data_IF_378790405818
#
_entry.id   IF_378790405818
#
_cell.length_a   1.000
_cell.length_b   1.000
_cell.length_c   1.000
_cell.angle_alpha   90.00
_cell.angle_beta   90.00
_cell.angle_gamma   90.00
#
_symmetry.space_group_name_H-M   'P 1'
#
loop_
_entity.id
_entity.type
_entity.pdbx_description
1 polymer ?
#
# COMPACT_ATOMS: atom_id res chain seq x y z
N UNK A 1 10.04 -2.05 16.15
CA UNK A 1 9.10 -2.99 15.85
C UNK A 1 7.71 -2.19 15.39
N UNK A 2 6.75 -3.24 15.26
CA UNK A 2 5.46 -1.92 14.59
C UNK A 2 4.87 -1.03 15.58
N UNK A 3 4.03 -0.04 14.95
CA UNK A 3 3.08 0.66 15.68
C UNK A 3 1.67 0.10 16.25
N UNK A 4 1.50 -0.11 17.70
CA UNK A 4 -0.25 -0.56 17.39
C UNK A 4 -0.52 -1.82 17.46
N UNK A 5 -1.90 -2.25 17.04
CA UNK A 5 -2.06 -3.59 16.18
C UNK A 5 -1.80 -3.69 15.11
N UNK A 6 -1.16 -5.08 15.01
CA UNK A 6 -0.17 -4.99 13.46
C UNK A 6 -0.11 -6.67 13.48
N UNK A 7 -1.49 -7.36 14.56
CA UNK A 7 -1.44 -8.77 14.21
C UNK A 7 -2.57 -9.13 13.19
N UNK A 8 -1.94 -10.10 12.78
CA UNK A 8 -2.25 -10.88 11.44
C UNK A 8 -3.75 -11.30 11.87
N UNK A 9 -5.07 -10.48 10.92
CA UNK A 9 -5.97 -11.35 11.20
C UNK A 9 -6.68 -12.51 10.45
N UNK A 10 -7.67 -13.13 10.94
CA UNK A 10 -7.93 -14.64 10.30
C UNK A 10 -8.04 -14.28 9.01
N UNK A 11 -7.61 -14.71 7.39
CA UNK A 11 -7.50 -14.73 6.59
C UNK A 11 -8.48 -15.53 6.14
N UNK A 12 -9.83 -15.00 5.53
CA UNK A 12 -10.74 -16.12 5.11
C UNK A 12 -10.67 -16.23 3.50
N UNK A 13 -10.81 -17.54 2.87
CA UNK A 13 -10.23 -18.21 1.83
C UNK A 13 -11.14 -17.28 0.76
N UNK A 14 -10.99 -16.72 -0.16
CA UNK A 14 -11.83 -16.40 -1.42
C UNK A 14 -11.80 -17.16 -2.52
N UNK A 15 -12.69 -17.77 -2.67
CA UNK A 15 -13.31 -18.88 -3.71
C UNK A 15 -12.65 -18.34 -4.90
N UNK A 16 -11.85 -19.33 -5.64
CA UNK A 16 -11.42 -19.19 -6.91
C UNK A 16 -9.76 -18.53 -6.79
N UNK A 17 -9.20 -18.16 -5.67
CA UNK A 17 -7.84 -17.54 -5.54
C UNK A 17 -6.64 -18.91 -5.02
N UNK A 18 -6.10 -19.09 -5.49
CA UNK A 18 -5.05 -20.16 -4.63
C UNK A 18 -3.72 -19.47 -4.67
N UNK A 19 -2.98 -20.03 -3.71
CA UNK A 19 -1.79 -19.16 -3.43
C UNK A 19 -0.43 -20.58 -3.02
N UNK A 20 0.71 -20.06 -3.48
CA UNK A 20 1.57 -21.41 -3.74
C UNK A 20 2.95 -20.31 -3.59
N UNK A 21 3.67 -20.70 -2.32
CA UNK A 21 5.16 -20.04 -1.96
C UNK A 21 6.46 -21.20 -1.99
N UNK A 22 7.75 -20.38 -2.33
CA UNK A 22 8.78 -21.72 -1.78
C UNK A 22 10.39 -20.66 -1.88
N UNK A 23 11.06 -21.11 -1.03
CA UNK A 23 12.05 -20.94 -1.07
C UNK A 23 13.11 -20.85 -2.43
N UNK A 24 13.08 -20.11 -3.31
CA UNK A 24 13.99 -20.04 -4.62
C UNK A 24 15.22 -19.14 -4.50
N UNK A 25 15.79 -18.39 -3.44
CA UNK A 25 17.26 -18.44 -2.81
C UNK A 25 17.63 -16.76 -3.83
N UNK A 26 16.71 -16.14 -4.34
CA UNK A 26 16.57 -14.83 -5.06
C UNK A 26 17.56 -14.46 -4.49
N UNK A 27 17.62 -14.15 -2.80
CA UNK A 27 18.92 -13.16 -2.20
C UNK A 27 19.17 -13.93 -0.93
N UNK A 28 18.05 -14.13 -0.12
CA UNK A 28 18.13 -14.61 0.93
C UNK A 28 18.48 -16.33 1.35
N UNK A 29 18.61 -16.47 2.38
CA UNK A 29 18.51 -18.02 2.44
C UNK A 29 17.62 -18.28 3.54
N UNK A 30 16.78 -19.41 3.66
CA UNK A 30 15.89 -19.72 4.77
C UNK A 30 14.47 -18.90 4.97
N UNK A 31 14.27 -18.34 3.54
CA UNK A 31 12.74 -18.05 3.95
C UNK A 31 12.21 -17.67 2.69
N UNK A 32 10.77 -17.89 2.35
CA UNK A 32 9.93 -17.82 1.11
C UNK A 32 10.05 -16.61 0.89
N UNK A 33 10.73 -16.51 -1.02
CA UNK A 33 11.11 -15.43 -1.59
C UNK A 33 10.63 -15.47 -3.19
N UNK A 34 9.58 -16.33 -3.33
CA UNK A 34 8.94 -16.54 -4.50
C UNK A 34 7.62 -17.42 -4.33
N UNK A 35 6.31 -16.30 -4.92
CA UNK A 35 5.25 -16.61 -4.38
C UNK A 35 4.48 -16.62 -5.80
N UNK A 36 3.29 -17.70 -6.22
CA UNK A 36 2.29 -17.30 -7.03
C UNK A 36 0.83 -17.46 -6.87
N UNK A 37 0.51 -16.70 -7.29
CA UNK A 37 -1.34 -16.45 -6.97
C UNK A 37 -1.90 -17.02 -8.66
N UNK A 38 -2.82 -18.08 -8.13
CA UNK A 38 -3.63 -18.50 -9.31
C UNK A 38 -5.23 -18.36 -9.35
N UNK A 39 -5.70 -17.90 -10.47
CA UNK A 39 -7.10 -17.38 -10.07
C UNK A 39 -8.03 -18.05 -11.08
N UNK A 40 -8.73 -18.45 -10.90
CA UNK A 40 -10.15 -19.45 -11.16
C UNK A 40 -9.96 -18.68 -13.07
N UNK A 41 -10.71 -19.37 -13.76
CA UNK A 41 -10.99 -18.91 -15.60
C UNK A 41 -11.88 -18.00 -15.31
N UNK A 42 -11.88 -17.33 -15.66
CA UNK A 42 -13.08 -16.03 -15.87
C UNK A 42 -12.79 -14.80 -14.86
N UNK A 43 -11.66 -15.14 -13.67
CA UNK A 43 -11.93 -13.84 -13.26
C UNK A 43 -11.32 -12.34 -14.12
N UNK A 44 -11.94 -11.57 -13.47
CA UNK A 44 -11.42 -10.22 -13.80
C UNK A 44 -10.43 -9.49 -12.87
N UNK A 45 -9.46 -9.13 -13.29
CA UNK A 45 -8.19 -8.29 -12.94
C UNK A 45 -8.08 -7.35 -13.10
N UNK A 46 -8.07 -6.23 -12.64
CA UNK A 46 -7.42 -4.87 -12.63
C UNK A 46 -5.67 -4.38 -12.06
N UNK A 47 -5.35 -3.01 -12.05
CA UNK A 47 -3.79 -3.14 -11.91
C UNK A 47 -4.10 -1.73 -11.62
N UNK A 48 -3.12 -0.93 -10.55
CA UNK A 48 -2.78 0.57 -11.00
C UNK A 48 -0.90 0.50 -10.05
N UNK A 49 -0.37 1.00 -11.16
CA UNK A 49 0.85 0.60 -11.16
C UNK A 49 1.97 2.57 -10.99
N UNK A 50 2.94 2.29 -10.41
CA UNK A 50 3.84 2.88 -10.23
C UNK A 50 3.86 4.26 -11.41
N UNK A 51 3.78 5.20 -10.95
CA UNK A 51 4.08 6.41 -12.00
C UNK A 51 5.61 6.79 -11.80
N UNK A 52 6.60 6.47 -10.97
CA UNK A 52 7.99 6.70 -11.44
C UNK A 52 8.25 6.91 -12.77
N UNK A 53 9.69 7.12 -13.37
CA UNK A 53 10.03 7.27 -14.98
C UNK A 53 10.90 5.97 -15.17
N UNK A 54 11.52 5.99 -13.48
CA UNK A 54 12.33 4.52 -13.67
C UNK A 54 11.40 3.36 -13.13
N UNK A 55 10.10 3.46 -14.07
CA UNK A 55 9.69 1.84 -14.18
C UNK A 55 10.23 1.14 -14.00
N UNK A 56 10.03 -0.26 -12.75
CA UNK A 56 10.44 -1.42 -13.13
C UNK A 56 10.34 -2.34 -14.11
N UNK A 57 11.49 -3.25 -14.45
CA UNK A 57 10.84 -4.12 -15.72
C UNK A 57 9.60 -5.01 -15.77
N UNK A 58 9.30 -5.31 -14.38
CA UNK A 58 8.24 -6.24 -14.15
C UNK A 58 6.90 -5.54 -14.38
N UNK A 59 6.71 -4.33 -14.17
CA UNK A 59 5.95 -3.42 -14.54
C UNK A 59 5.53 -3.13 -15.76
N UNK A 60 6.59 -2.95 -16.53
CA UNK A 60 6.08 -3.19 -17.79
C UNK A 60 5.38 -4.31 -18.52
N UNK A 61 6.11 -5.17 -18.22
CA UNK A 61 5.32 -6.34 -18.34
C UNK A 61 3.90 -6.41 -17.97
N UNK A 62 3.94 -6.40 -16.70
CA UNK A 62 2.51 -6.51 -15.95
C UNK A 62 1.46 -5.56 -16.61
N UNK A 63 2.16 -4.29 -17.13
CA UNK A 63 0.80 -3.51 -17.28
C UNK A 63 0.57 -3.50 -19.05
N UNK A 64 1.35 -4.45 -20.05
CA UNK A 64 1.15 -5.17 -20.99
C UNK A 64 0.17 -5.94 -21.41
N UNK A 65 0.83 -6.90 -20.15
CA UNK A 65 -0.04 -8.56 -20.01
C UNK A 65 -1.68 -8.19 -19.86
N UNK A 66 -1.92 -7.71 -18.62
CA UNK A 66 -3.03 -6.49 -18.45
C UNK A 66 -4.01 -6.30 -19.29
N UNK A 67 -3.56 -5.34 -20.30
CA UNK A 67 -3.62 -4.83 -21.46
C UNK A 67 -4.39 -6.30 -22.38
N UNK A 68 -3.90 -7.22 -22.34
CA UNK A 68 -3.89 -7.78 -23.52
C UNK A 68 -4.99 -9.02 -23.11
N UNK A 69 -5.64 -9.21 -21.74
CA UNK A 69 -6.61 -10.28 -20.98
C UNK A 69 -6.30 -10.28 -20.21
N UNK A 70 -7.22 -11.24 -19.61
CA UNK A 70 -7.26 -11.56 -17.79
C UNK A 70 -6.40 -12.69 -17.80
N UNK A 71 -5.42 -11.79 -17.10
CA UNK A 71 -4.19 -13.07 -15.87
C UNK A 71 -4.77 -14.07 -15.16
N UNK A 72 -4.62 -14.89 -15.37
CA UNK A 72 -4.62 -15.79 -14.60
C UNK A 72 -3.77 -16.36 -13.06
N UNK A 73 -2.37 -15.95 -13.13
CA UNK A 73 -1.34 -16.21 -12.66
C UNK A 73 -0.51 -14.32 -12.33
N UNK A 74 -0.18 -14.58 -10.97
CA UNK A 74 0.62 -13.67 -10.45
C UNK A 74 1.79 -14.09 -10.07
N UNK A 75 3.01 -13.60 -10.22
CA UNK A 75 4.44 -14.41 -10.07
C UNK A 75 5.47 -13.12 -9.30
N UNK A 76 5.54 -13.12 -7.81
CA UNK A 76 6.01 -12.22 -7.10
C UNK A 76 7.43 -12.77 -6.51
N UNK A 77 8.89 -12.73 -7.10
CA UNK A 77 10.17 -12.08 -5.98
C UNK A 77 10.46 -11.04 -5.35
N UNK A 78 10.62 -11.40 -3.97
CA UNK A 78 11.45 -11.26 -3.64
C UNK A 78 13.17 -10.87 -3.09
N UNK A 79 13.83 -9.69 -2.66
CA UNK A 79 15.48 -9.57 -2.86
C UNK A 79 15.69 -8.48 -3.88
N UNK A 80 15.12 -8.57 -4.79
CA UNK A 80 15.77 -8.27 -6.44
C UNK A 80 15.00 -7.23 -6.84
N UNK A 81 14.58 -6.22 -6.87
CA UNK A 81 13.53 -5.34 -7.42
C UNK A 81 13.79 -6.08 -9.07
N UNK A 82 14.43 -5.80 -9.60
CA UNK A 82 14.53 -6.20 -11.38
C UNK A 82 14.20 -4.89 -11.96
N UNK A 83 14.85 -3.43 -11.21
CA UNK A 83 14.62 -2.07 -12.03
C UNK A 83 15.82 -1.76 -12.18
N UNK A 84 16.27 -0.72 -12.71
CA UNK A 84 17.25 -0.47 -13.37
C UNK A 84 18.20 -1.15 -13.91
N UNK A 85 17.45 -2.37 -15.01
CA UNK A 85 18.45 -3.39 -15.07
C UNK A 85 18.69 -3.18 -16.98
N UNK A 86 17.70 -2.13 -17.17
CA UNK A 86 17.96 -2.11 -18.81
C UNK A 86 17.15 -3.47 -19.77
N UNK A 87 17.51 -3.42 -21.00
CA UNK A 87 16.74 -4.31 -21.55
C UNK A 87 16.87 -6.13 -21.53
N UNK A 88 17.75 -6.35 -20.55
CA UNK A 88 18.49 -7.92 -19.71
C UNK A 88 16.92 -7.76 -18.70
N UNK A 89 16.68 -6.85 -17.78
CA UNK A 89 15.96 -7.13 -16.62
C UNK A 89 14.35 -7.09 -17.57
N UNK A 90 14.31 -6.79 -18.43
CA UNK A 90 12.92 -6.96 -19.43
C UNK A 90 12.93 -8.24 -19.91
N UNK A 91 13.59 -9.02 -20.30
CA UNK A 91 13.73 -9.90 -20.90
C UNK A 91 13.52 -11.11 -19.61
N UNK A 92 14.36 -10.38 -18.33
CA UNK A 92 13.87 -11.35 -17.29
C UNK A 92 12.83 -11.92 -16.91
N UNK A 93 12.22 -10.03 -17.09
CA UNK A 93 10.60 -10.87 -16.67
C UNK A 93 9.83 -11.09 -17.45
N UNK A 94 10.09 -11.19 -18.53
CA UNK A 94 9.37 -11.89 -19.92
C UNK A 94 9.91 -13.37 -19.74
N UNK A 95 10.63 -13.84 -19.72
CA UNK A 95 11.34 -14.99 -19.50
C UNK A 95 10.33 -15.97 -18.23
N UNK A 96 10.50 -15.18 -16.86
CA UNK A 96 9.91 -15.42 -16.06
C UNK A 96 8.45 -15.84 -16.19
N UNK A 97 7.48 -15.05 -16.90
CA UNK A 97 6.38 -15.32 -17.44
C UNK A 97 5.65 -16.54 -18.69
N UNK A 98 6.93 -16.55 -19.09
CA UNK A 98 6.91 -17.85 -20.05
C UNK A 98 7.21 -19.17 -19.58
N UNK A 99 7.93 -18.91 -18.66
CA UNK A 99 8.31 -20.14 -18.02
C UNK A 99 7.35 -20.58 -17.13
N UNK A 100 6.62 -19.93 -16.48
CA UNK A 100 5.52 -19.87 -15.61
C UNK A 100 4.05 -20.39 -16.33
N UNK A 101 3.92 -19.68 -17.27
CA UNK A 101 3.00 -19.74 -18.34
C UNK A 101 3.00 -21.73 -18.87
N UNK A 102 4.28 -22.21 -19.75
CA UNK A 102 4.62 -23.34 -19.87
C UNK A 102 4.62 -24.02 -18.30
N UNK A 103 4.91 -24.08 -17.07
CA UNK A 103 4.52 -25.26 -16.47
C UNK A 103 3.27 -24.92 -16.15
N UNK A 104 1.87 -24.28 -15.93
CA UNK A 104 0.91 -23.84 -16.05
C UNK A 104 -0.06 -24.26 -16.97
N UNK A 105 0.83 -24.26 -18.08
CA UNK A 105 -0.27 -24.47 -19.66
C UNK A 105 -1.27 -23.29 -19.98
N UNK A 106 -0.75 -21.99 -19.96
CA UNK A 106 -1.44 -21.10 -20.22
C UNK A 106 -0.65 -20.04 -21.15
N UNK A 107 -1.33 -19.33 -21.61
CA UNK A 107 -0.08 -18.30 -22.15
C UNK A 107 0.58 -17.21 -21.52
N UNK A 108 1.93 -16.92 -21.85
CA UNK A 108 2.14 -16.11 -21.65
C UNK A 108 2.13 -14.33 -21.08
N UNK A 109 0.99 -13.94 -21.63
CA UNK A 109 0.67 -12.64 -21.36
C UNK A 109 -0.72 -13.16 -20.09
N UNK A 110 -0.69 -14.52 -19.91
CA UNK A 110 -2.00 -14.42 -18.40
C UNK A 110 -1.01 -14.72 -17.26
N UNK A 111 0.16 -14.18 -17.19
CA UNK A 111 1.18 -14.28 -16.50
C UNK A 111 1.61 -12.66 -15.75
N UNK A 112 1.19 -11.89 -14.24
CA UNK A 112 2.07 -10.76 -14.31
C UNK A 112 3.21 -11.15 -12.97
N UNK A 113 4.54 -10.48 -13.06
CA UNK A 113 5.70 -10.26 -13.05
C UNK A 113 5.39 -9.09 -11.75
N UNK A 114 6.31 -9.62 -10.82
CA UNK A 114 6.54 -8.43 -9.90
C UNK A 114 7.61 -8.57 -9.32
N UNK A 115 8.45 -7.79 -8.64
CA UNK A 115 9.93 -8.13 -7.98
C UNK A 115 9.55 -6.72 -6.82
N UNK A 116 10.63 -7.32 -5.81
CA UNK A 116 10.62 -6.34 -4.81
C UNK A 116 11.93 -6.08 -3.99
N UNK A 117 12.46 -5.33 -3.78
CA UNK A 117 14.04 -5.97 -3.30
C UNK A 117 15.16 -4.67 -3.36
N UNK A 118 16.30 -5.00 -3.85
CA UNK A 118 17.61 -4.35 -4.03
C UNK A 118 17.15 -4.05 -5.84
N UNK A 119 17.41 -2.30 -6.22
CA UNK A 119 17.63 -1.84 -7.30
C UNK A 119 19.37 -1.92 -7.55
N UNK A 120 18.95 -2.30 -9.42
CA UNK A 120 20.68 -2.20 -10.11
C UNK A 120 21.22 -3.22 -10.10
N UNK A 121 20.38 -4.58 -9.31
CA UNK A 121 21.63 -6.08 -9.39
C UNK A 121 20.21 -6.59 -10.76
N UNK A 122 21.43 -7.17 -11.24
CA UNK A 122 20.23 -8.49 -12.58
C UNK A 122 19.54 -9.51 -11.28
N UNK A 123 18.66 -10.04 -11.97
CA UNK A 123 17.74 -11.33 -11.16
C UNK A 123 18.68 -12.17 -11.40
N UNK A 124 18.94 -13.48 -10.41
CA UNK A 124 19.71 -14.83 -10.18
C UNK A 124 18.39 -15.80 -10.86
N UNK A 125 18.20 -15.77 -12.52
CA UNK A 125 17.13 -16.27 -13.20
C UNK A 125 17.66 -17.74 -13.02
N UNK A 126 18.92 -18.38 -13.00
CA UNK A 126 18.63 -19.88 -12.70
C UNK A 126 17.93 -20.40 -11.57
N UNK A 127 18.31 -19.54 -10.41
CA UNK A 127 17.36 -19.69 -9.00
C UNK A 127 15.81 -19.29 -8.78
N UNK A 128 15.80 -18.08 -9.96
CA UNK A 128 14.18 -17.66 -10.11
C UNK A 128 13.05 -18.93 -10.86
N UNK A 129 14.14 -19.37 -11.59
CA UNK A 129 12.97 -20.34 -12.74
C UNK A 129 12.97 -21.43 -11.89
N UNK A 130 14.41 -21.96 -11.25
CA UNK A 130 13.91 -23.36 -10.62
C UNK A 130 13.52 -23.41 -9.67
N UNK A 131 12.70 -22.38 -8.98
CA UNK A 131 11.68 -22.39 -7.86
C UNK A 131 9.97 -22.18 -8.28
N UNK A 132 10.04 -21.77 -9.85
CA UNK A 132 8.47 -22.25 -10.33
C UNK A 132 7.56 -23.01 -10.11
N UNK A 133 8.65 -24.43 -10.43
CA UNK A 133 7.62 -25.54 -9.92
C UNK A 133 7.51 -25.72 -8.67
N UNK A 134 8.56 -25.96 -8.02
CA UNK A 134 8.09 -25.99 -6.50
C UNK A 134 6.88 -24.84 -6.00
N UNK A 135 6.91 -23.44 -6.35
CA UNK A 135 6.07 -22.66 -5.96
C UNK A 135 4.57 -23.35 -6.49
N UNK A 136 4.68 -23.88 -7.55
CA UNK A 136 3.98 -23.75 -8.74
C UNK A 136 2.85 -25.60 -7.79
N UNK A 137 3.75 -26.23 -7.44
CA UNK A 137 2.91 -27.38 -6.77
C UNK A 137 2.68 -27.41 -5.44
N UNK A 138 2.98 -26.27 -4.67
CA UNK A 138 2.50 -25.80 -3.57
C UNK A 138 1.39 -25.08 -3.00
N UNK A 139 0.65 -25.06 -4.51
CA UNK A 139 -0.37 -23.77 -4.47
C UNK A 139 -1.82 -24.45 -3.96
N UNK A 140 -2.27 -23.86 -3.05
CA UNK A 140 -3.50 -24.01 -2.35
C UNK A 140 -4.38 -22.94 -1.57
N UNK A 141 -5.85 -23.04 -1.34
CA UNK A 141 -6.49 -21.97 -1.20
C UNK A 141 -6.13 -21.16 0.07
N UNK A 142 -5.51 -21.83 0.82
CA UNK A 142 -5.38 -20.91 2.47
C UNK A 142 -3.85 -20.18 2.72
N UNK A 143 -3.41 -20.40 1.61
CA UNK A 143 -1.91 -19.53 1.97
C UNK A 143 -1.68 -18.30 1.76
N UNK A 144 -2.98 -17.28 2.35
CA UNK A 144 -2.58 -15.71 2.66
C UNK A 144 -1.12 -15.50 3.31
N UNK A 145 -1.00 -15.97 4.72
CA UNK A 145 -0.15 -15.53 5.89
C UNK A 145 0.93 -16.05 5.06
N UNK A 146 1.10 -17.15 4.15
CA UNK A 146 2.45 -17.39 3.64
C UNK A 146 2.83 -16.50 2.49
N UNK A 147 1.75 -16.26 2.05
CA UNK A 147 2.16 -15.12 0.78
C UNK A 147 2.60 -13.53 1.35
N UNK A 148 1.69 -13.36 2.49
CA UNK A 148 2.11 -11.72 3.00
C UNK A 148 3.47 -12.48 3.80
N UNK A 149 4.33 -13.68 4.21
CA UNK A 149 5.55 -13.45 4.32
C UNK A 149 6.63 -13.51 3.39
N UNK A 150 5.92 -13.90 2.07
CA UNK A 150 7.12 -14.33 0.97
C UNK A 150 7.46 -13.02 1.10
N UNK A 151 6.15 -11.94 0.59
CA UNK A 151 6.27 -10.91 -0.05
C UNK A 151 7.17 -9.25 0.45
N UNK A 152 7.37 -9.61 2.06
CA UNK A 152 7.93 -8.88 2.55
C UNK A 152 9.75 -8.84 2.15
N UNK A 153 10.37 -7.69 2.26
CA UNK A 153 11.69 -7.15 2.35
C UNK A 153 12.51 -6.78 3.49
N UNK A 154 12.05 -5.15 3.97
CA UNK A 154 12.24 -4.70 5.33
C UNK A 154 11.31 -4.93 6.38
N UNK A 155 10.25 -5.40 5.87
CA UNK A 155 8.92 -5.22 6.65
C UNK A 155 9.18 -6.35 7.93
N UNK A 156 8.78 -5.59 8.83
CA UNK A 156 8.84 -6.36 10.62
C UNK A 156 7.71 -7.46 10.76
N UNK A 157 6.50 -7.33 10.15
CA UNK A 157 5.48 -8.29 10.36
C UNK A 157 5.00 -8.11 8.79
N UNK A 158 4.31 -9.86 8.69
CA UNK A 158 3.20 -9.82 7.72
C UNK A 158 2.00 -9.23 7.41
N UNK A 159 1.61 -8.46 6.51
CA UNK A 159 0.26 -7.30 6.81
C UNK A 159 -0.87 -7.91 5.68
N UNK A 160 -1.87 -8.08 6.76
CA UNK A 160 -3.26 -8.75 5.95
C UNK A 160 -4.60 -8.17 6.19
N UNK A 161 -5.77 -8.07 5.48
CA UNK A 161 -6.78 -7.73 5.90
C UNK A 161 -7.75 -8.74 5.52
N UNK A 162 -9.07 -8.92 5.96
CA UNK A 162 -9.72 -9.92 5.34
C UNK A 162 -11.22 -10.09 6.04
N UNK A 163 -11.83 -9.69 5.38
CA UNK A 163 -13.58 -9.40 5.38
C UNK A 163 -14.53 -9.86 4.85
N UNK A 164 -15.43 -10.96 5.82
CA UNK A 164 -16.59 -11.26 4.64
C UNK A 164 -17.85 -10.34 5.05
N UNK A 165 -18.75 -10.62 3.70
CA UNK A 165 -20.10 -9.57 3.76
C UNK A 165 -21.18 -10.80 2.97
N UNK A 166 -22.73 -9.81 3.20
CA UNK A 166 -23.25 -10.34 2.19
C UNK A 166 -24.11 -9.31 1.32
N UNK A 167 -25.17 -9.97 0.33
CA UNK A 167 -25.08 -9.36 -0.67
C UNK A 167 -26.44 -10.47 -1.33
N UNK A 168 -27.38 -10.52 -1.22
CA UNK A 168 -28.52 -11.16 -1.61
C UNK A 168 -28.22 -12.47 -1.03
N UNK A 169 -28.03 -12.55 0.36
CA UNK A 169 -28.41 -13.57 0.88
C UNK A 169 -27.24 -14.61 0.68
N UNK A 170 -26.04 -14.17 -0.16
CA UNK A 170 -24.61 -14.85 -0.14
C UNK A 170 -23.59 -14.07 0.19
N UNK A 171 -22.80 -15.14 0.86
CA UNK A 171 -21.67 -14.11 1.70
C UNK A 171 -20.59 -14.30 0.99
N UNK A 172 -20.01 -13.06 0.81
CA UNK A 172 -18.92 -12.91 0.40
C UNK A 172 -17.72 -13.22 0.64
N UNK A 173 -16.43 -12.82 0.51
CA UNK A 173 -14.90 -12.65 1.02
C UNK A 173 -14.51 -12.20 0.55
N UNK A 174 -13.59 -10.83 1.24
CA UNK A 174 -12.69 -10.35 0.42
C UNK A 174 -11.12 -10.07 1.46
N UNK A 175 -9.85 -10.52 0.83
CA UNK A 175 -9.08 -11.01 0.93
C UNK A 175 -7.77 -10.30 0.87
N UNK A 176 -6.94 -9.73 1.31
CA UNK A 176 -5.83 -8.96 0.71
C UNK A 176 -4.58 -8.70 1.59
N UNK A 177 -3.75 -9.21 1.04
CA UNK A 177 -1.99 -8.78 1.79
C UNK A 177 -1.33 -7.54 1.44
N UNK A 178 -0.48 -6.79 1.94
CA UNK A 178 0.55 -5.77 1.09
C UNK A 178 1.98 -6.06 1.62
N UNK A 179 2.84 -5.51 1.37
CA UNK A 179 4.45 -5.17 2.00
C UNK A 179 4.81 -3.87 1.38
N UNK A 180 5.39 -3.44 2.37
CA UNK A 180 6.12 -1.93 2.40
C UNK A 180 6.85 -1.44 3.95
N UNK A 181 7.96 -0.99 4.03
CA UNK A 181 7.95 -0.55 5.07
C UNK A 181 9.03 0.66 4.92
N UNK A 182 9.90 0.78 3.82
CA UNK A 182 10.54 2.00 3.47
C UNK A 182 10.20 2.42 1.53
N UNK A 183 10.88 3.82 1.36
CA UNK A 183 10.55 3.98 0.19
C UNK A 183 9.18 4.06 -0.18
N UNK A 184 8.48 4.73 1.08
CA UNK A 184 6.54 4.83 0.84
C UNK A 184 6.47 6.58 0.64
N UNK A 185 6.10 7.05 -0.21
CA UNK A 185 5.08 7.87 -1.20
C UNK A 185 4.02 7.59 -2.07
N UNK A 186 3.50 6.87 -1.88
CA UNK A 186 1.92 6.04 -3.15
C UNK A 186 1.52 7.62 -4.32
N UNK A 187 2.27 7.66 -5.69
CA UNK A 187 1.54 8.40 -5.99
C UNK A 187 1.24 7.51 -7.66
N UNK A 188 -0.08 6.78 -7.45
CA UNK A 188 -0.82 5.68 -7.88
C UNK A 188 -0.11 4.22 -7.65
N UNK A 189 0.56 4.35 -6.74
CA UNK A 189 0.84 2.80 -5.37
C UNK A 189 2.50 3.32 -5.09
N UNK A 190 3.23 3.29 -3.90
CA UNK A 190 4.41 2.58 -3.05
C UNK A 190 4.38 1.83 -2.71
N UNK A 191 3.79 0.13 -3.01
CA UNK A 191 3.61 -1.15 -2.28
C UNK A 191 3.64 -2.08 -3.25
N UNK A 192 3.86 -3.22 -2.92
CA UNK A 192 3.32 -4.39 -3.36
C UNK A 192 1.82 -4.69 -2.70
N UNK A 193 0.71 -4.58 -3.68
CA UNK A 193 -0.59 -5.05 -2.64
C UNK A 193 -1.60 -6.05 -3.60
N UNK A 194 -1.78 -6.66 -2.82
CA UNK A 194 -3.01 -7.71 -3.88
C UNK A 194 -4.17 -8.26 -2.76
N UNK A 195 -5.36 -7.98 -3.97
CA UNK A 195 -6.67 -7.92 -2.95
C UNK A 195 -7.62 -8.81 -3.99
N UNK A 196 -8.16 -9.54 -3.15
CA UNK A 196 -9.43 -10.75 -3.95
C UNK A 196 -11.24 -10.37 -3.19
N UNK A 197 -11.50 -10.56 -4.54
CA UNK A 197 -13.00 -11.03 -3.85
C UNK A 197 -13.61 -12.09 -4.10
N UNK A 198 -14.38 -13.15 -4.32
CA UNK A 198 -15.27 -14.00 -4.99
C UNK A 198 -16.52 -13.68 -5.54
N UNK A 199 -16.68 -11.85 -5.07
CA UNK A 199 -18.01 -11.75 -5.81
C UNK A 199 -17.85 -11.40 -6.89
N UNK A 200 -18.88 -11.94 -7.84
CA UNK A 200 -18.67 -11.47 -9.63
C UNK A 200 -18.80 -10.23 -9.82
N UNK A 201 -18.39 -9.71 -10.69
CA UNK A 201 -17.83 -7.79 -10.99
C UNK A 201 -17.29 -7.80 -11.93
N UNK A 202 -18.20 -7.14 -13.33
CA UNK A 202 -17.73 -6.70 -14.31
C UNK A 202 -16.25 -6.44 -14.26
N UNK A 203 -15.28 -6.61 -15.30
CA UNK A 203 -13.76 -6.03 -15.92
C UNK A 203 -13.91 -4.66 -15.33
N UNK A 204 -14.65 -3.67 -16.17
CA UNK A 204 -14.53 -2.00 -16.09
C UNK A 204 -14.93 -1.74 -14.67
N UNK A 205 -15.94 -2.47 -13.75
CA UNK A 205 -16.11 -1.88 -12.53
C UNK A 205 -15.34 -2.30 -11.60
N UNK A 206 -14.44 -3.70 -11.96
CA UNK A 206 -13.42 -3.97 -11.04
C UNK A 206 -11.89 -2.85 -11.16
N UNK A 207 -11.79 -2.35 -11.89
CA UNK A 207 -10.76 -1.28 -12.77
C UNK A 207 -11.51 0.00 -11.79
N UNK A 208 -12.26 0.18 -11.88
CA UNK A 208 -13.38 1.52 -11.24
C UNK A 208 -13.05 1.29 -9.54
N UNK A 209 -13.49 0.49 -9.04
CA UNK A 209 -13.42 0.25 -7.63
C UNK A 209 -11.77 0.37 -7.53
N UNK A 210 -11.12 -0.24 -7.82
CA UNK A 210 -9.40 -0.20 -7.53
C UNK A 210 -8.95 1.29 -7.49
N UNK A 211 -9.21 1.72 -8.40
CA UNK A 211 -9.06 2.93 -8.89
C UNK A 211 -9.34 4.34 -7.21
N UNK A 212 -10.74 4.09 -7.33
CA UNK A 212 -11.29 4.92 -6.33
C UNK A 212 -10.92 4.52 -5.15
N UNK A 213 -10.65 3.33 -4.58
CA UNK A 213 -10.37 3.31 -3.40
C UNK A 213 -8.24 3.36 -3.12
N UNK A 214 -7.78 3.32 -4.12
CA UNK A 214 -6.16 3.44 -4.15
C UNK A 214 -6.06 4.86 -3.79
N UNK A 215 -6.99 5.90 -4.25
CA UNK A 215 -7.07 7.33 -4.07
C UNK A 215 -6.97 8.05 -2.57
N UNK A 216 -7.67 6.91 -1.81
CA UNK A 216 -8.67 7.45 -0.53
C UNK A 216 -7.80 6.57 0.48
N UNK A 217 -6.92 5.14 0.05
CA UNK A 217 -5.96 4.36 1.00
C UNK A 217 -3.96 4.77 0.51
N UNK A 218 -3.85 3.89 -0.30
CA UNK A 218 -2.72 3.51 -0.58
C UNK A 218 -2.16 5.37 -0.87
N UNK A 219 -2.86 6.08 -1.50
CA UNK A 219 -2.48 7.47 -2.01
C UNK A 219 -2.61 8.36 -0.61
N UNK A 220 -2.90 7.75 0.25
CA UNK A 220 -2.70 8.45 1.62
C UNK A 220 -2.00 8.38 2.55
N UNK A 221 -0.57 7.73 1.90
CA UNK A 221 -0.14 7.48 2.99
C UNK A 221 1.55 7.71 2.73
N UNK A 222 2.35 7.88 3.59
CA UNK A 222 4.01 8.52 3.50
C UNK A 222 4.79 7.80 4.40
N UNK A 223 6.11 6.87 4.44
CA UNK A 223 7.11 7.46 5.57
C UNK A 223 8.07 7.80 5.13
N UNK A 224 8.58 7.90 3.85
CA UNK A 224 9.98 8.88 3.71
C UNK A 224 9.88 9.67 2.68
N UNK A 225 8.63 9.75 2.18
CA UNK A 225 8.62 11.11 0.85
C UNK A 225 9.32 10.26 -0.32
N UNK A 226 10.12 8.82 -0.12
CA UNK A 226 10.45 8.70 -1.24
C UNK A 226 9.43 7.89 -2.57
N UNK A 227 9.31 7.95 -3.80
CA UNK A 227 8.20 7.02 -4.52
C UNK A 227 9.03 6.00 -5.01
N UNK A 228 8.74 4.38 -4.96
CA UNK A 228 9.14 3.45 -5.97
C UNK A 228 9.35 3.13 -6.84
N UNK A 229 10.23 2.03 -7.83
CA UNK A 229 10.05 2.12 -8.86
C UNK A 229 9.33 1.12 -9.61
N UNK A 230 8.50 0.08 -8.60
CA UNK A 230 7.95 -1.30 -8.58
C UNK A 230 6.37 -1.42 -8.24
N UNK A 231 5.86 -0.48 -7.28
CA UNK A 231 4.95 0.06 -7.09
C UNK A 231 3.75 -0.74 -7.60
N UNK A 232 3.00 -1.25 -7.16
CA UNK A 232 1.95 -2.51 -7.52
C UNK A 232 0.57 -2.66 -7.01
N UNK A 233 -0.56 -2.57 -7.51
CA UNK A 233 -1.80 -2.57 -6.82
C UNK A 233 -2.62 -3.60 -7.39
N UNK A 234 -2.76 -4.72 -7.35
CA UNK A 234 -3.83 -5.39 -7.61
C UNK A 234 -5.22 -5.95 -7.49
N UNK A 235 -6.49 -5.97 -7.99
CA UNK A 235 -7.59 -6.15 -7.59
C UNK A 235 -7.87 -6.89 -8.60
N UNK A 236 -8.68 -8.43 -7.73
CA UNK A 236 -9.17 -9.42 -8.65
C UNK A 236 -10.34 -9.66 -7.55
N UNK A 237 -11.87 -9.79 -8.89
CA UNK A 237 -12.84 -10.29 -8.76
C UNK A 237 -13.18 -11.63 -9.37
N UNK A 238 -13.15 -12.77 -8.54
CA UNK A 238 -13.34 -14.23 -9.08
C UNK A 238 -14.41 -14.57 -9.65
N UNK A 239 -16.01 -14.28 -8.79
CA UNK A 239 -17.06 -14.29 -9.39
C UNK A 239 -17.53 -15.93 -9.12
N UNK A 240 -16.28 -16.51 -7.85
CA UNK A 240 -16.60 -18.07 -7.47
C UNK A 240 -17.57 -18.05 -6.46
N UNK A 241 -18.16 -17.57 -5.96
CA UNK A 241 -19.15 -17.17 -4.64
C UNK A 241 -20.87 -17.56 -5.54
N UNK A 242 -20.51 -17.08 -6.80
CA UNK A 242 -21.61 -17.36 -7.32
C UNK A 242 -22.72 -15.85 -7.22
N UNK A 243 -23.61 -16.37 -7.42
CA UNK A 243 -24.30 -14.58 -7.81
C UNK A 243 -24.82 -14.09 -9.19
N UNK A 244 -25.34 -12.93 -8.86
CA UNK A 244 -25.86 -12.47 -10.35
C UNK A 244 -24.50 -10.93 -10.42
N UNK A 245 -23.84 -10.92 -11.86
CA UNK A 245 -22.65 -10.18 -11.77
C UNK A 245 -23.13 -8.75 -11.74
N UNK A 246 -22.85 -8.46 -10.97
CA UNK A 246 -22.43 -7.15 -10.62
C UNK A 246 -21.90 -5.98 -11.77
N UNK A 247 -22.98 -5.52 -12.89
CA UNK A 247 -22.86 -4.66 -14.04
C UNK A 247 -23.11 -3.36 -14.30
N UNK A 248 -23.13 -2.65 -13.16
CA UNK A 248 -23.12 -0.72 -13.08
C UNK A 248 -22.99 -0.28 -11.76
N UNK A 249 -22.64 0.72 -11.65
CA UNK A 249 -21.12 1.23 -10.87
C UNK A 249 -22.49 2.28 -9.51
N UNK A 250 -24.07 2.09 -10.54
CA UNK A 250 -25.70 2.39 -9.74
C UNK A 250 -26.12 1.40 -9.24
N UNK A 251 -25.71 -0.03 -8.84
CA UNK A 251 -26.09 -1.16 -7.99
C UNK A 251 -25.69 -1.14 -6.91
N UNK A 252 -26.43 -0.92 -5.67
CA UNK A 252 -26.71 -1.01 -4.57
C UNK A 252 -25.30 -2.12 -3.86
N UNK A 253 -25.07 -3.07 -4.55
CA UNK A 253 -24.80 -4.20 -4.58
C UNK A 253 -22.78 -3.81 -4.49
N UNK A 254 -22.70 -3.03 -5.48
CA UNK A 254 -21.51 -1.68 -6.04
C UNK A 254 -21.00 -1.30 -4.84
N UNK A 255 -21.84 -0.39 -4.07
CA UNK A 255 -21.85 0.66 -3.25
C UNK A 255 -21.16 -0.43 -1.90
N UNK A 256 -22.15 -1.44 -1.52
CA UNK A 256 -21.11 -2.14 -0.91
C UNK A 256 -19.94 -2.92 -0.86
N UNK A 257 -19.74 -3.31 -1.59
CA UNK A 257 -18.11 -3.42 -2.08
C UNK A 257 -17.62 -2.53 -1.73
N UNK A 258 -17.36 -1.69 -2.80
CA UNK A 258 -16.60 -0.31 -2.24
C UNK A 258 -16.64 0.16 -1.06
N UNK A 259 -17.33 -0.15 -0.63
CA UNK A 259 -17.23 0.24 1.19
C UNK A 259 -16.26 -0.60 2.07
N UNK A 260 -16.60 -2.01 1.52
CA UNK A 260 -15.58 -3.16 1.99
C UNK A 260 -14.00 -3.15 1.49
N UNK A 261 -14.26 -2.47 0.59
CA UNK A 261 -12.94 -2.77 -0.52
C UNK A 261 -12.40 -1.51 0.10
N UNK A 262 -12.89 -0.59 0.45
CA UNK A 262 -12.02 0.83 1.13
C UNK A 262 -11.57 0.25 2.59
N UNK A 263 -12.67 -0.28 3.55
CA UNK A 263 -11.97 -0.93 4.80
C UNK A 263 -10.71 -1.88 4.42
N UNK A 264 -10.51 -2.51 3.49
CA UNK A 264 -9.99 -3.27 3.64
C UNK A 264 -8.52 -2.55 3.11
N UNK A 265 -8.51 -1.92 1.81
CA UNK A 265 -7.40 -1.36 1.61
C UNK A 265 -7.05 -0.17 2.13
N UNK A 266 -7.50 0.56 3.20
CA UNK A 266 -7.25 1.41 4.04
C UNK A 266 -6.39 0.96 5.50
N UNK A 267 -6.20 -0.62 6.00
CA UNK A 267 -6.42 -1.19 7.02
C UNK A 267 -5.00 -1.69 6.35
N UNK A 268 -4.68 -2.16 5.05
CA UNK A 268 -3.60 -2.36 4.45
C UNK A 268 -2.38 -1.13 4.57
N UNK A 269 -2.98 -0.30 4.23
CA UNK A 269 -2.43 0.84 4.19
C UNK A 269 -1.91 1.49 5.33
N UNK A 270 -2.52 1.75 5.93
CA UNK A 270 -1.90 2.11 7.72
C UNK A 270 -1.18 0.83 8.13
N UNK A 271 -1.19 -0.36 7.79
CA UNK A 271 -0.28 -1.61 8.31
C UNK A 271 1.22 -1.24 7.60
N UNK A 272 1.15 -0.75 6.82
CA UNK A 272 2.66 -0.47 5.90
C UNK A 272 3.21 0.49 6.73
N UNK A 273 2.14 1.85 6.85
CA UNK A 273 2.98 2.78 7.74
C UNK A 273 3.46 2.52 8.96
N UNK A 274 2.38 1.85 9.97
CA UNK A 274 2.53 0.92 11.23
C UNK A 274 4.12 0.50 11.29
N UNK A 275 4.44 -0.27 10.45
CA UNK A 275 5.77 -0.98 10.18
C UNK A 275 6.82 -0.21 9.59
N UNK A 276 6.45 0.84 8.87
CA UNK A 276 7.67 1.75 8.84
C UNK A 276 8.80 1.61 9.16
N UNK A 277 10.09 1.82 8.31
CA UNK A 277 11.59 1.41 8.88
C UNK A 277 11.43 2.58 9.95
N UNK A 278 12.02 2.08 11.33
CA UNK A 278 12.59 2.61 12.28
C UNK A 278 11.06 3.43 13.25
N UNK A 279 9.75 3.46 12.69
CA UNK A 279 9.16 3.90 13.14
C UNK A 279 8.76 3.55 14.70
N UNK A 280 8.58 4.61 15.48
CA UNK A 280 8.08 4.60 17.05
C UNK A 280 6.86 5.12 17.12
N UNK A 281 6.25 6.01 16.34
CA UNK A 281 4.88 6.44 16.52
C UNK A 281 4.18 6.72 15.06
N UNK A 282 2.62 6.34 15.01
CA UNK A 282 1.78 6.59 13.89
C UNK A 282 1.32 7.49 14.01
N UNK A 283 0.91 8.33 12.91
CA UNK A 283 0.54 9.76 13.13
C UNK A 283 -0.84 9.86 11.90
N UNK A 284 -1.46 10.57 12.13
CA UNK A 284 -2.95 10.70 11.21
C UNK A 284 -3.07 12.36 11.11
N UNK A 285 -2.65 12.88 9.97
CA UNK A 285 -2.39 14.09 9.63
C UNK A 285 -4.26 14.41 9.07
N UNK A 286 -4.83 14.78 9.66
CA UNK A 286 -6.23 15.01 9.12
C UNK A 286 -6.40 16.75 8.79
N UNK A 287 -6.77 17.13 7.60
CA UNK A 287 -6.90 18.53 7.30
C UNK A 287 -8.46 18.88 6.74
N UNK A 288 -8.83 19.60 7.38
CA UNK A 288 -10.28 19.73 7.09
C UNK A 288 -10.72 21.66 6.81
N UNK A 289 -11.53 22.19 6.09
CA UNK A 289 -11.73 23.62 6.32
C UNK A 289 -11.23 24.06 4.98
N UNK A 290 -10.43 23.23 4.21
CA UNK A 290 -10.31 23.54 2.89
C UNK A 290 -11.31 24.04 1.64
N UNK A 291 -10.79 25.05 0.60
CA UNK A 291 -11.76 24.77 -0.44
C UNK A 291 -11.24 24.19 -1.32
N UNK A 292 -11.25 22.70 -1.71
CA UNK A 292 -11.00 21.57 -2.06
C UNK A 292 -10.10 20.41 -1.69
N UNK A 293 -10.18 19.35 -2.04
CA UNK A 293 -9.42 18.21 -1.10
C UNK A 293 -8.41 18.04 -1.96
N UNK A 294 -7.95 18.82 -2.78
CA UNK A 294 -6.26 18.99 -3.16
C UNK A 294 -5.52 19.69 -2.25
N UNK A 295 -6.34 20.89 -1.74
CA UNK A 295 -5.42 21.66 -0.64
C UNK A 295 -5.34 20.88 0.44
N UNK A 296 -5.89 20.27 0.93
CA UNK A 296 -6.33 19.77 2.03
C UNK A 296 -5.25 18.71 2.02
N UNK A 297 -5.16 17.61 0.93
CA UNK A 297 -4.28 16.61 0.21
C UNK A 297 -2.37 17.43 0.40
N UNK A 298 -2.26 18.21 0.13
CA UNK A 298 -0.99 19.15 -0.17
C UNK A 298 -0.49 19.66 1.41
N UNK A 299 -1.44 20.46 2.25
CA UNK A 299 -1.42 20.53 3.62
C UNK A 299 -0.98 19.15 3.89
N UNK A 300 -1.39 18.29 4.27
CA UNK A 300 -1.51 17.21 4.63
C UNK A 300 -0.12 16.64 4.55
N UNK A 301 0.42 16.33 3.18
CA UNK A 301 2.02 15.79 2.61
C UNK A 301 2.66 16.87 3.42
N UNK A 302 2.54 18.09 3.69
CA UNK A 302 4.14 19.11 3.72
C UNK A 302 3.89 18.80 4.84
N UNK A 303 2.90 18.39 5.88
CA UNK A 303 3.28 17.85 7.66
C UNK A 303 4.22 16.71 7.43
N UNK A 304 3.24 15.79 6.75
CA UNK A 304 4.00 14.70 6.82
C UNK A 304 5.34 13.90 6.18
N UNK A 305 5.95 15.29 5.48
CA UNK A 305 7.19 15.35 4.59
C UNK A 305 8.14 15.60 5.27
N UNK A 306 7.43 16.35 5.95
CA UNK A 306 8.55 17.32 6.98
C UNK A 306 9.43 17.06 8.01
N UNK A 307 10.90 16.62 7.75
CA UNK A 307 11.88 16.09 8.15
C UNK A 307 11.99 17.06 9.54
N UNK A 308 11.73 18.06 9.93
CA UNK A 308 11.31 19.04 11.16
C UNK A 308 10.03 18.68 12.15
N UNK A 309 9.07 18.06 11.46
CA UNK A 309 7.73 17.78 12.17
C UNK A 309 8.10 16.24 12.35
N UNK A 310 8.79 15.51 11.92
CA UNK A 310 8.85 14.15 12.09
C UNK A 310 9.83 14.04 13.03
N UNK A 311 11.07 14.88 13.09
CA UNK A 311 11.76 14.44 14.78
C UNK A 311 11.36 14.83 15.70
N UNK A 312 10.56 16.39 15.09
CA UNK A 312 9.57 16.41 16.91
C UNK A 312 8.91 15.71 17.18
N UNK A 313 8.21 14.50 16.41
CA UNK A 313 7.31 13.55 16.41
C UNK A 313 8.07 12.44 17.54
N UNK A 314 9.16 11.92 16.82
CA UNK A 314 10.02 11.15 17.24
C UNK A 314 10.86 11.71 18.89
N UNK A 315 10.79 12.99 18.89
CA UNK A 315 11.70 13.29 20.14
C UNK A 315 10.37 13.68 21.45
N UNK A 316 9.41 13.58 20.85
CA UNK A 316 8.24 13.31 21.86
C UNK A 316 7.86 15.44 21.68
N UNK A 317 8.68 16.08 20.75
CA UNK A 317 8.19 17.73 21.61
C UNK A 317 7.40 17.73 21.15
N UNK A 318 6.43 18.85 21.33
CA UNK A 318 5.15 19.30 20.95
C UNK A 318 5.65 20.57 20.25
N UNK A 319 6.37 20.30 19.17
CA UNK A 319 6.75 21.98 18.40
C UNK A 319 6.20 22.23 17.26
N UNK A 320 4.63 22.50 17.99
CA UNK A 320 4.01 23.24 16.63
C UNK A 320 4.28 24.14 16.09
N UNK A 321 5.24 25.46 16.36
CA UNK A 321 5.88 25.91 15.23
C UNK A 321 6.99 25.46 14.19
N UNK A 322 6.70 23.94 13.96
CA UNK A 322 7.52 23.48 12.60
C UNK A 322 5.88 23.04 11.93
N UNK A 323 5.02 22.85 12.89
CA UNK A 323 3.71 21.91 12.14
C UNK A 323 3.03 23.37 10.96
N UNK A 324 3.24 24.74 11.76
CA UNK A 324 2.57 25.81 11.73
C UNK A 324 3.34 26.24 10.15
N UNK A 325 5.06 25.86 10.33
CA UNK A 325 6.00 26.01 8.98
C UNK A 325 5.60 25.45 7.67
N UNK A 326 5.27 24.12 8.36
CA UNK A 326 4.74 23.17 7.13
C UNK A 326 3.89 23.65 6.64
N UNK A 327 2.79 23.75 7.04
CA UNK A 327 1.82 24.36 6.28
C UNK A 327 1.71 25.64 6.06
N UNK A 328 2.52 26.48 6.45
CA UNK A 328 2.93 27.60 5.69
C UNK A 328 3.61 27.59 3.81
N UNK A 329 4.53 26.65 4.17
CA UNK A 329 5.13 26.46 2.45
C UNK A 329 4.74 25.54 1.60
N UNK A 330 3.53 24.72 2.22
CA UNK A 330 2.39 24.16 0.99
C UNK A 330 2.18 24.44 -0.30
N UNK A 331 2.08 25.18 -0.39
CA UNK A 331 2.08 26.01 -1.92
C UNK A 331 0.98 26.14 -2.18
N UNK A 332 0.26 26.47 -1.20
CA UNK A 332 -1.59 26.80 -1.41
C UNK A 332 -1.80 28.37 -1.34
N UNK A 333 -2.08 28.67 -2.51
CA UNK A 333 -2.37 30.00 -3.00
C UNK A 333 -3.71 31.04 -1.66
N UNK A 334 -3.42 32.08 -1.44
CA UNK A 334 -4.64 33.04 -1.04
C UNK A 334 -4.35 32.43 0.30
N UNK A 335 -3.89 31.35 0.95
CA UNK A 335 -3.67 31.00 2.74
C UNK A 335 -3.89 31.89 3.63
N UNK A 336 -5.60 32.23 4.02
CA UNK A 336 -4.92 33.06 5.64
C UNK A 336 -4.69 32.68 6.48
N UNK A 337 -3.39 33.06 7.14
CA UNK A 337 -3.25 32.19 8.30
C UNK A 337 -3.68 32.34 9.34
N UNK A 338 -4.42 33.45 9.40
CA UNK A 338 -5.31 33.95 10.51
C UNK A 338 -6.61 33.32 10.98
N UNK A 339 -7.15 32.29 10.15
CA UNK A 339 -8.11 31.33 10.02
C UNK A 339 -7.52 29.91 10.79
N UNK A 340 -6.21 29.88 10.35
CA UNK A 340 -5.70 28.42 11.14
C UNK A 340 -6.14 27.99 12.20
N UNK A 341 -6.04 27.05 12.50
CA UNK A 341 -6.44 26.33 13.91
C UNK A 341 -5.83 24.57 13.74
N UNK A 342 -5.25 24.69 14.78
CA UNK A 342 -4.47 23.31 14.85
C UNK A 342 -4.59 22.27 16.07
N UNK A 343 -4.43 21.13 16.47
CA UNK A 343 -4.79 20.35 17.40
C UNK A 343 -3.82 19.11 17.25
N UNK A 344 -3.09 18.91 18.78
CA UNK A 344 -2.92 17.33 18.72
C UNK A 344 -3.99 16.62 19.65
N UNK A 345 -4.49 15.53 19.05
CA UNK A 345 -5.63 14.86 19.23
C UNK A 345 -6.70 15.72 19.58
N UNK A 346 -6.72 15.90 21.26
CA UNK A 346 -7.80 16.90 21.71
C UNK A 346 -7.54 18.33 22.22
N UNK A 347 -6.15 18.39 22.25
CA UNK A 347 -5.26 19.55 22.53
C UNK A 347 -5.27 20.66 21.26
N UNK A 348 -6.17 21.86 21.54
CA UNK A 348 -5.67 22.78 20.66
C UNK A 348 -4.22 23.45 20.75
N UNK A 349 -3.63 23.64 20.14
CA UNK A 349 -2.10 24.25 20.19
C UNK A 349 -2.19 25.61 19.23
N UNK A 350 -2.46 25.44 18.14
CA UNK A 350 -3.11 26.89 17.62
C UNK A 350 -4.22 27.28 17.28
N UNK A 351 -4.77 28.68 17.52
CA UNK A 351 -5.74 29.14 17.26
C UNK A 351 -5.64 30.36 16.77
N UNK A 352 -6.41 30.76 15.69
CA UNK A 352 -6.10 32.20 14.38
C UNK A 352 -4.89 32.72 14.18
N UNK A 353 -4.00 31.64 13.88
CA UNK A 353 -2.33 31.21 13.28
C UNK A 353 -1.82 32.47 14.28
N UNK A 354 -2.15 31.69 15.79
CA UNK A 354 -1.66 32.19 16.90
C UNK A 354 -1.26 30.71 18.03
N UNK A 355 -1.09 31.32 18.61
CA UNK A 355 -0.71 30.24 19.94
C UNK A 355 -2.16 30.20 20.60
N UNK A 356 -3.13 28.98 21.03
CA UNK A 356 -4.25 29.03 21.91
C UNK A 356 -3.76 29.53 23.08
N UNK A 357 -4.58 30.26 23.79
CA UNK A 357 -4.73 30.83 24.80
C UNK A 357 -4.72 29.86 26.16
N UNK A 358 -5.25 28.99 26.05
CA UNK A 358 -5.67 27.53 26.72
C UNK A 358 -4.56 26.54 26.93
N UNK A 359 -3.95 26.62 25.70
CA UNK A 359 -1.92 25.65 25.53
C UNK A 359 -1.56 25.87 26.84
N UNK A 360 -0.75 24.40 26.66
CA UNK A 360 0.37 24.14 28.09
C UNK A 360 0.97 23.25 27.44
N UNK A 361 2.24 23.73 27.96
CA UNK A 361 3.64 22.18 27.09
C UNK A 361 2.97 21.10 27.74
N UNK A 362 2.85 20.87 28.83
CA UNK A 362 2.53 19.59 29.89
C UNK A 362 1.31 18.62 28.84
N UNK A 363 0.46 19.92 28.62
CA UNK A 363 -1.29 19.03 27.46
C UNK A 363 0.00 18.72 26.42
N UNK A 364 0.60 19.71 25.52
CA UNK A 364 1.44 19.04 24.49
C UNK A 364 2.08 17.49 24.41
N UNK A 365 2.91 18.02 25.56
CA UNK A 365 3.88 16.35 25.65
C UNK A 365 3.68 15.44 25.89
N UNK A 366 2.02 15.59 26.88
CA UNK A 366 1.04 14.32 27.20
C UNK A 366 0.56 13.54 25.72
N UNK A 367 0.07 14.52 25.07
CA UNK A 367 0.04 13.69 23.24
C UNK A 367 1.17 13.27 23.30
N UNK A 368 2.17 13.88 22.94
CA UNK A 368 3.44 13.59 22.20
C UNK A 368 4.32 12.46 22.45
N UNK A 369 3.80 12.13 24.23
CA UNK A 369 4.55 10.48 24.91
C UNK A 369 3.57 9.59 23.94
N UNK A 370 2.01 9.69 23.48
CA UNK A 370 1.34 8.21 22.91
C UNK A 370 2.66 7.78 21.43
N UNK A 371 1.56 7.03 21.55
CA UNK A 371 2.67 6.13 20.20
C UNK A 371 1.06 6.07 19.05
N UNK A 372 0.40 6.80 19.02
CA UNK A 372 -0.57 7.39 18.02
C UNK A 372 -1.28 8.42 18.59
N UNK A 373 -1.20 9.67 17.35
CA UNK A 373 -1.29 11.21 17.18
C UNK A 373 -1.83 11.98 16.15
N UNK A 374 -2.79 11.88 16.41
CA UNK A 374 -3.66 13.23 15.42
C UNK A 374 -2.89 14.07 15.12
N UNK A 375 -2.54 14.87 14.21
CA UNK A 375 -2.46 16.03 14.16
C UNK A 375 -3.90 17.28 13.47
N UNK A 376 -4.37 17.66 13.91
CA UNK A 376 -5.46 18.08 12.93
C UNK A 376 -5.78 19.43 12.74
N UNK A 377 -5.90 19.62 12.18
CA UNK A 377 -5.99 21.21 10.90
C UNK A 377 -7.06 21.65 10.08
N UNK A 378 -7.67 22.77 10.83
CA UNK A 378 -8.94 23.39 9.89
C UNK A 378 -8.37 25.08 9.10
N UNK A 379 -8.48 24.79 8.05
CA UNK A 379 -7.70 25.89 7.30
C UNK A 379 -9.24 27.02 6.89
N UNK A 380 -10.58 27.13 7.57
CA UNK A 380 -11.52 28.21 7.66
C UNK A 380 -11.89 28.79 6.21
N UNK A 381 -11.46 27.89 5.40
CA UNK A 381 -11.61 28.22 4.11
C UNK A 381 -12.97 27.64 3.21
N UNK A 382 -13.58 26.62 3.67
CA UNK A 382 -13.98 25.73 2.89
C UNK A 382 -14.88 24.66 3.48
N UNK A 383 -15.18 23.55 3.04
CA UNK A 383 -15.89 22.20 3.83
C UNK A 383 -15.19 21.36 3.34
N UNK A 384 -13.98 21.16 2.10
CA UNK A 384 -13.27 20.25 1.89
C UNK A 384 -12.50 19.44 3.02
N UNK A 385 -11.93 17.89 2.92
CA UNK A 385 -11.32 17.71 3.99
C UNK A 385 -10.24 16.02 3.29
N UNK A 386 -9.44 16.15 3.81
CA UNK A 386 -8.28 14.90 3.44
C UNK A 386 -7.72 15.01 4.89
N UNK A 387 -7.00 13.00 4.57
CA UNK A 387 -6.46 12.79 5.65
C UNK A 387 -5.17 11.59 5.13
N UNK A 388 -4.10 11.91 5.54
CA UNK A 388 -2.30 11.60 5.41
C UNK A 388 -2.62 10.45 6.51
N UNK A 389 -1.53 9.19 6.07
CA UNK A 389 -0.92 8.86 7.46
C UNK A 389 0.38 8.64 7.56
N UNK A 390 1.08 8.90 7.76
CA UNK A 390 2.53 8.96 8.38
C UNK A 390 3.43 8.38 9.69
N UNK A 391 4.32 8.17 9.71
CA UNK A 391 4.94 7.97 10.71
C UNK A 391 6.63 8.78 11.46
N UNK A 392 6.89 8.54 12.52
CA UNK A 392 8.21 9.93 12.86
C UNK A 392 9.57 9.29 11.97
N UNK A 393 10.59 9.99 12.77
CA UNK A 393 11.42 9.89 11.67
C UNK A 393 12.77 9.74 13.25
N UNK A 394 12.91 8.74 13.34
CA UNK A 394 14.22 8.02 14.17
C UNK A 394 15.34 7.55 13.57
N UNK A 395 16.41 7.46 14.79
CA UNK A 395 17.60 7.00 14.42
C UNK A 395 18.05 5.77 13.74
N UNK A 396 16.67 5.15 14.19
CA UNK A 396 16.71 3.73 13.38
C UNK A 396 16.71 3.22 11.60
N UNK A 397 16.00 4.61 11.70
CA UNK A 397 15.77 5.11 9.94
C UNK A 397 16.69 4.69 9.58
N UNK A 398 17.81 6.06 9.71
CA UNK A 398 18.95 6.09 9.26
C UNK A 398 19.90 5.14 9.29
N UNK A 399 20.06 4.19 10.24
CA UNK A 399 20.67 2.80 10.62
C UNK A 399 20.59 2.14 9.27
N UNK A 400 19.19 1.61 8.87
CA UNK A 400 18.57 0.41 8.20
C UNK A 400 18.53 1.03 6.87
N UNK A 401 18.65 2.14 6.67
CA UNK A 401 18.70 2.53 5.07
C UNK A 401 20.53 2.48 4.56
N UNK A 402 21.77 3.18 5.57
CA UNK A 402 22.83 2.93 5.26
C UNK A 402 23.81 1.76 5.31
N UNK A 403 22.66 0.46 5.88
CA UNK A 403 23.43 -1.08 5.95
C UNK A 403 22.56 -1.41 4.50
N UNK A 404 21.45 -0.82 3.70
CA UNK A 404 20.49 -1.82 3.48
C UNK A 404 21.11 -2.56 2.10
N UNK A 405 21.96 -2.38 1.65
CA UNK A 405 22.72 -3.60 0.68
C UNK A 405 23.75 -4.90 0.97
N UNK A 406 24.15 -4.60 2.69
CA UNK A 406 25.06 -4.95 3.20
C UNK A 406 24.31 -6.79 3.83
#
# INVERSE_FOLDING_TARGET
>A
MAVGDVTMPQMHVVKGVKIGSTEAYVRYQNRRDLVIFEFAEGSNVAGVFTQNAFCAAPVHVSKAHLAEGNPRYLVINTGNANAGTGPTGLKNAQDTCAKLAELAGVNSSEVLPFSTGVIGEQLPMERLLAGLQPALNSVQDAAWNDAATGIMTTDTVPKGASEQFELDGITYTMTGISKGAGMIRPNMATMLSFVATDAPIRRDLVQKLLKTTVEHSFNRITIDGDTSTNDSCIFVATGQAGGAEITSDSDVRYAKVLEVLARVMNRLAQLIVRDGEGATKFITVAVEGGANTQECCDIAYSIAHSPLVKTALFASDPNWGRILAAIGYAGVKDLDVSKIQVWLDNVQICKDGGAAEDYTEEAGARVMAQTEITIRVDLGRGQAKDTVYTCDLSYDYVKINADYRS
#
